data_IF_022346567279
#
_entry.id   IF_022346567279
#
_cell.length_a   1.000
_cell.length_b   1.000
_cell.length_c   1.000
_cell.angle_alpha   90.00
_cell.angle_beta   90.00
_cell.angle_gamma   90.00
#
_symmetry.space_group_name_H-M   'P 1'
#
loop_
_entity.id
_entity.type
_entity.pdbx_description
1 polymer ?
#
# COMPACT_ATOMS: atom_id res chain seq x y z
N UNK A 1 11.50 -16.42 -7.85
CA UNK A 1 10.36 -15.56 -7.71
C UNK A 1 8.93 -15.42 -7.90
N UNK A 2 8.58 -15.63 -7.45
CA UNK A 2 7.03 -15.53 -8.30
C UNK A 2 6.93 -13.95 -8.86
N UNK A 3 5.56 -14.22 -9.93
CA UNK A 3 5.89 -12.73 -10.93
C UNK A 3 4.28 -12.04 -9.68
N UNK A 4 4.50 -11.29 -9.22
CA UNK A 4 3.67 -11.03 -7.71
C UNK A 4 2.67 -10.13 -8.58
N UNK A 5 2.91 -9.34 -9.41
CA UNK A 5 1.66 -9.17 -10.66
C UNK A 5 0.94 -9.44 -11.03
N UNK A 6 0.91 -11.25 -11.21
CA UNK A 6 0.20 -11.94 -11.85
C UNK A 6 -0.46 -12.49 -10.45
N UNK A 7 -0.61 -12.40 -9.36
CA UNK A 7 -1.00 -13.23 -8.46
C UNK A 7 -2.41 -12.19 -7.91
N UNK A 8 -2.47 -11.10 -8.30
CA UNK A 8 -3.68 -10.00 -7.72
C UNK A 8 -4.09 -10.40 -8.57
N UNK A 9 -5.69 -10.56 -8.74
CA UNK A 9 -6.30 -10.11 -10.29
C UNK A 9 -7.23 -9.03 -10.21
N UNK A 10 -7.09 -8.43 -11.41
CA UNK A 10 -7.70 -7.95 -11.55
C UNK A 10 -9.63 -7.42 -11.55
N UNK A 11 -9.78 -7.10 -10.05
CA UNK A 11 -10.81 -7.21 -9.74
C UNK A 11 -11.96 -6.19 -9.18
N UNK A 12 -13.22 -6.06 -8.81
CA UNK A 12 -13.80 -4.81 -8.37
C UNK A 12 -13.66 -4.37 -6.89
N UNK A 13 -13.36 -5.50 -6.19
CA UNK A 13 -12.87 -5.35 -5.07
C UNK A 13 -11.67 -4.99 -4.94
N UNK A 14 -11.24 -4.25 -3.94
CA UNK A 14 -9.59 -4.14 -3.14
C UNK A 14 -9.74 -5.74 -2.70
N UNK A 15 -8.12 -6.29 -3.54
CA UNK A 15 -7.31 -7.47 -3.17
C UNK A 15 -6.31 -7.13 -2.10
N UNK A 16 -6.01 -8.12 -1.07
CA UNK A 16 -4.54 -8.13 -0.67
C UNK A 16 -4.26 -9.95 -0.59
N UNK A 17 -2.92 -9.67 -0.19
CA UNK A 17 -2.21 -10.72 -0.41
C UNK A 17 -0.90 -10.55 0.71
N UNK A 18 -1.20 -11.62 1.28
CA UNK A 18 0.45 -11.29 2.91
C UNK A 18 1.49 -12.81 1.37
N UNK A 19 2.67 -11.72 1.39
CA UNK A 19 3.57 -12.46 0.74
C UNK A 19 4.43 -12.99 1.52
N UNK A 20 5.19 -12.64 2.49
CA UNK A 20 5.71 -12.99 3.48
C UNK A 20 5.33 -12.57 4.95
N UNK A 21 5.03 -13.15 5.74
CA UNK A 21 4.27 -12.55 7.43
C UNK A 21 5.16 -13.81 8.27
N UNK A 22 5.73 -12.92 8.77
CA UNK A 22 6.73 -13.74 9.98
C UNK A 22 6.45 -12.97 11.19
N UNK A 23 7.71 -13.57 11.85
CA UNK A 23 7.86 -12.36 13.23
C UNK A 23 8.50 -11.15 13.80
N UNK A 24 9.31 -10.92 12.20
CA UNK A 24 9.58 -9.92 12.08
C UNK A 24 9.34 -8.89 10.82
N UNK A 25 8.65 -9.41 9.76
CA UNK A 25 8.04 -9.06 8.75
C UNK A 25 7.13 -8.88 7.90
N UNK A 26 5.95 -8.07 7.43
CA UNK A 26 5.32 -8.60 6.85
C UNK A 26 5.41 -7.84 5.11
N UNK A 27 5.10 -8.55 4.15
CA UNK A 27 5.13 -8.01 3.16
C UNK A 27 3.74 -8.23 2.28
N UNK A 28 3.18 -7.33 1.94
CA UNK A 28 1.82 -7.75 1.45
C UNK A 28 1.39 -6.67 0.12
N UNK A 29 0.72 -7.46 -0.68
CA UNK A 29 0.56 -7.14 -1.97
C UNK A 29 -1.28 -6.35 -1.95
N UNK A 30 -1.40 -5.62 -2.78
CA UNK A 30 -2.82 -4.92 -2.90
C UNK A 30 -3.13 -4.79 -4.08
N UNK A 31 -4.15 -4.84 -4.45
CA UNK A 31 -5.02 -4.32 -6.09
C UNK A 31 -5.70 -3.95 -5.56
N UNK A 32 -6.05 -2.38 -6.22
CA UNK A 32 -7.43 -1.65 -5.63
C UNK A 32 -7.54 -1.24 -7.31
N UNK A 33 -9.32 -1.16 -7.34
CA UNK A 33 -9.76 -0.51 -8.67
C UNK A 33 -9.70 1.11 -8.02
N UNK A 34 -10.07 1.68 -9.41
CA UNK A 34 -10.37 3.28 -9.71
C UNK A 34 -11.31 3.64 -8.71
N UNK A 35 -11.27 4.20 -7.93
CA UNK A 35 -11.76 4.95 -6.64
C UNK A 35 -11.80 4.19 -5.01
N UNK A 36 -11.13 2.73 -5.45
CA UNK A 36 -11.12 1.55 -4.08
C UNK A 36 -10.28 2.97 -3.06
N UNK A 37 -10.74 2.76 -1.28
CA UNK A 37 -9.76 3.32 -0.46
C UNK A 37 -9.85 2.47 0.67
N UNK A 38 -8.66 3.29 1.03
CA UNK A 38 -8.63 2.15 2.48
C UNK A 38 -8.31 3.50 3.15
N UNK A 39 -9.39 3.53 4.40
CA UNK A 39 -9.35 4.92 5.44
C UNK A 39 -8.40 5.14 6.58
N UNK A 40 -7.95 6.37 6.60
CA UNK A 40 -6.42 5.92 7.52
C UNK A 40 -6.53 5.68 8.84
N UNK A 41 -5.57 5.09 8.75
CA UNK A 41 -5.42 3.74 10.16
C UNK A 41 -3.85 4.47 10.69
N UNK A 42 -3.70 4.17 11.96
CA UNK A 42 -2.66 4.79 12.76
C UNK A 42 -1.63 3.32 12.70
N UNK A 43 -0.39 3.70 12.38
CA UNK A 43 1.02 2.47 12.04
C UNK A 43 2.11 3.56 12.87
N UNK A 44 2.42 2.53 13.75
CA UNK A 44 3.71 2.82 15.18
C UNK A 44 4.43 2.69 13.48
N UNK A 45 5.20 2.01 13.05
CA UNK A 45 5.87 2.09 12.67
C UNK A 45 6.50 2.41 11.45
N UNK A 46 7.51 2.79 10.90
CA UNK A 46 7.89 3.28 9.24
C UNK A 46 7.02 2.22 8.19
N UNK A 47 6.54 2.79 7.14
CA UNK A 47 5.90 1.72 6.27
C UNK A 47 6.04 2.10 5.01
N UNK A 48 7.23 1.84 4.09
CA UNK A 48 7.55 1.88 2.42
C UNK A 48 6.78 1.50 1.69
N UNK A 49 5.96 2.00 0.59
CA UNK A 49 4.98 1.84 -0.30
C UNK A 49 5.79 1.65 -1.52
N UNK A 50 5.71 0.43 -2.37
CA UNK A 50 6.30 0.70 -3.53
C UNK A 50 5.03 0.01 -4.34
N UNK A 51 5.07 1.18 -5.62
CA UNK A 51 4.13 1.66 -6.50
C UNK A 51 4.22 0.70 -7.87
N UNK A 52 3.71 -0.17 -8.04
CA UNK A 52 3.71 -1.16 -9.11
C UNK A 52 2.89 -0.71 -10.68
N UNK A 53 1.70 -0.64 -10.58
CA UNK A 53 0.80 0.10 -11.28
C UNK A 53 0.34 1.06 -10.78
N UNK A 54 -0.40 2.26 -11.77
CA UNK A 54 -1.68 2.94 -11.96
C UNK A 54 -0.77 4.34 -10.54
N UNK A 55 -1.68 5.30 -9.93
CA UNK A 55 -1.62 6.30 -9.80
C UNK A 55 -2.45 6.24 -8.51
N UNK A 56 -2.18 6.51 -7.32
CA UNK A 56 -2.98 6.72 -5.78
C UNK A 56 -2.45 7.85 -4.91
N UNK A 57 -3.31 8.49 -4.33
CA UNK A 57 -3.04 9.51 -3.44
C UNK A 57 -3.03 9.04 -2.23
N UNK A 58 -1.75 8.79 -1.63
CA UNK A 58 -1.79 8.97 0.28
C UNK A 58 -2.62 10.14 0.58
N UNK A 59 -3.69 9.35 2.02
CA UNK A 59 -3.91 10.89 2.77
C UNK A 59 -3.14 10.95 4.25
N UNK A 60 -2.39 12.07 4.38
CA UNK A 60 -1.82 11.33 6.09
C UNK A 60 -1.83 12.86 6.89
N UNK A 61 -1.81 12.40 7.98
CA UNK A 61 -1.68 13.86 8.70
C UNK A 61 -3.66 14.11 8.83
N UNK A 62 -3.64 15.44 9.19
CA UNK A 62 -5.03 16.01 9.36
C UNK A 62 -5.57 16.10 7.90
N UNK A 63 -5.22 17.01 6.91
CA UNK A 63 -4.92 17.26 5.92
C UNK A 63 -4.28 17.47 4.53
N UNK A 64 -3.02 16.34 4.52
CA UNK A 64 -2.08 16.44 3.72
C UNK A 64 -2.26 15.36 3.14
N UNK A 65 -1.73 15.41 1.60
CA UNK A 65 -1.86 14.23 0.67
C UNK A 65 -1.02 14.33 -0.51
N UNK A 66 -0.18 13.53 -0.86
CA UNK A 66 0.38 12.98 -2.14
C UNK A 66 0.34 11.80 -2.90
N UNK A 67 0.38 12.32 -4.37
CA UNK A 67 -0.28 11.60 -5.29
C UNK A 67 1.02 10.83 -5.74
N UNK A 68 1.52 9.50 -5.88
CA UNK A 68 2.17 8.53 -6.44
C UNK A 68 1.87 7.64 -7.22
N UNK A 69 2.91 7.61 -8.23
CA UNK A 69 2.54 7.04 -9.49
C UNK A 69 3.29 5.74 -9.73
N UNK A 70 3.37 5.18 -10.60
CA UNK A 70 3.96 3.55 -10.98
C UNK A 70 5.48 3.92 -10.73
N UNK A 71 6.15 3.36 -10.01
CA UNK A 71 7.89 3.08 -10.08
C UNK A 71 8.14 3.94 -8.65
N UNK A 72 7.22 4.92 -8.00
CA UNK A 72 7.54 5.50 -7.60
C UNK A 72 7.55 4.51 -6.16
N UNK A 73 8.74 4.86 -4.91
CA UNK A 73 8.66 4.26 -3.80
C UNK A 73 8.70 5.78 -2.84
N UNK A 74 7.85 5.32 -1.62
CA UNK A 74 7.42 6.04 -0.78
C UNK A 74 7.82 5.34 0.74
N UNK A 75 8.50 6.17 1.35
CA UNK A 75 8.38 5.56 2.90
C UNK A 75 8.04 6.43 4.08
N UNK A 76 6.76 6.20 4.66
CA UNK A 76 5.71 6.79 5.55
C UNK A 76 6.40 6.80 6.98
N UNK A 77 6.21 7.53 7.30
CA UNK A 77 7.25 7.58 8.84
C UNK A 77 6.18 6.75 10.19
N UNK A 78 7.14 6.64 11.06
CA UNK A 78 6.38 5.82 12.28
C UNK A 78 5.26 6.97 13.11
N UNK A 79 4.45 6.42 13.62
CA UNK A 79 3.92 7.12 14.05
C UNK A 79 2.87 7.98 13.60
N UNK A 80 2.03 7.48 12.67
CA UNK A 80 1.58 8.66 11.79
C UNK A 80 -0.02 7.59 11.49
N UNK A 81 -1.23 8.44 11.20
CA UNK A 81 -2.20 7.62 10.35
C UNK A 81 -2.36 8.28 8.92
N UNK A 82 -2.40 7.09 8.21
CA UNK A 82 -2.33 7.26 6.53
C UNK A 82 -3.27 6.41 6.16
N UNK A 83 -3.98 7.05 5.11
CA UNK A 83 -5.07 5.64 4.17
C UNK A 83 -4.60 6.29 2.31
N UNK A 84 -5.28 5.22 1.70
CA UNK A 84 -4.90 5.02 0.12
C UNK A 84 -6.21 5.35 -0.67
N UNK A 85 -5.93 5.82 -1.96
CA UNK A 85 -7.18 6.09 -2.59
C UNK A 85 -6.65 6.35 -4.25
N UNK A 86 -7.14 4.99 -4.60
CA UNK A 86 -6.72 4.89 -5.93
C UNK A 86 -7.22 6.03 -7.01
N UNK A 87 -6.57 6.56 -7.76
CA UNK A 87 -6.90 7.35 -8.70
C UNK A 87 -7.34 6.47 -9.89
N UNK A 88 -7.00 5.26 -10.48
CA UNK A 88 -6.93 4.45 -11.32
C UNK A 88 -6.72 3.24 -10.73
N UNK A 89 -6.60 2.34 -11.69
CA UNK A 89 -6.58 0.60 -10.91
C UNK A 89 -4.94 0.69 -10.77
N UNK A 90 -4.83 0.16 -9.38
CA UNK A 90 -3.40 -0.02 -8.86
C UNK A 90 -3.30 -1.27 -8.40
N UNK A 91 -2.07 -1.44 -8.17
CA UNK A 91 -1.15 -2.75 -7.59
C UNK A 91 0.32 -1.75 -7.34
N UNK A 92 0.36 -2.12 -5.89
CA UNK A 92 1.18 -1.88 -4.98
C UNK A 92 1.29 -2.80 -3.86
N UNK A 93 2.66 -2.83 -3.26
CA UNK A 93 2.66 -2.97 -2.34
C UNK A 93 3.45 -2.80 -0.81
N UNK A 94 3.19 -3.12 0.40
CA UNK A 94 4.19 -2.30 1.47
C UNK A 94 5.02 -3.33 1.83
N UNK A 95 5.45 -3.00 3.21
CA UNK A 95 6.85 -3.49 3.69
C UNK A 95 6.33 -3.08 5.33
N UNK A 96 5.81 -4.09 6.13
CA UNK A 96 5.77 -3.66 7.64
C UNK A 96 6.78 -4.38 8.46
N UNK A 97 7.65 -3.50 8.84
CA UNK A 97 8.61 -4.35 9.73
C UNK A 97 7.65 -4.01 10.87
N UNK A 98 8.14 -5.40 11.88
CA UNK A 98 7.00 -6.03 13.16
C UNK A 98 8.29 -5.47 14.31
N UNK A 99 7.48 -5.04 15.01
CA UNK A 99 8.11 -4.80 16.63
C UNK A 99 8.50 -5.89 17.39
N UNK A 100 9.32 -6.06 17.57
CA UNK A 100 9.56 -6.72 18.93
C UNK A 100 9.11 -7.15 20.13
#
# INVERSE_FOLDING_TARGET
MQELIKNIEKGKAIASKALIDNKHTEIRFFSFPKGGSISKEYYEMETPFVMLEGSAKIVYNKDDEKVINRGDIIAMESDIEYGVEALSYVKLFNILVKAD
#
